data_IF_752939288335
#
_entry.id   IF_752939288335
#
_cell.length_a   1.000
_cell.length_b   1.000
_cell.length_c   1.000
_cell.angle_alpha   90.00
_cell.angle_beta   90.00
_cell.angle_gamma   90.00
#
_symmetry.space_group_name_H-M   'P 1'
#
loop_
_entity.id
_entity.type
_entity.pdbx_description
1 polymer ?
#
# COMPACT_ATOMS: atom_id res chain seq x y z
N UNK A 1 8.05 -2.50 -1.49
CA UNK A 1 8.19 -3.96 -1.80
C UNK A 1 6.80 -4.13 -2.01
N UNK A 2 6.57 -5.23 -3.00
CA UNK A 2 5.09 -5.78 -3.12
C UNK A 2 5.42 -7.21 -2.24
N UNK A 3 4.39 -7.73 -1.81
CA UNK A 3 4.39 -9.00 -1.45
C UNK A 3 3.56 -10.13 -2.29
N UNK A 4 4.46 -11.15 -2.68
CA UNK A 4 4.45 -12.38 -4.41
C UNK A 4 4.09 -13.76 -3.27
N UNK A 5 3.93 -14.51 -3.88
CA UNK A 5 3.70 -16.15 -3.10
C UNK A 5 5.16 -16.47 -3.87
N UNK A 6 6.17 -16.04 -4.30
CA UNK A 6 7.65 -16.01 -4.45
C UNK A 6 8.50 -15.53 -3.48
N UNK A 7 7.82 -14.50 -2.97
CA UNK A 7 8.51 -13.13 -2.22
C UNK A 7 8.24 -11.44 -2.24
N UNK A 8 8.96 -10.95 -1.81
CA UNK A 8 9.13 -9.45 -1.97
C UNK A 8 9.78 -9.12 -3.63
N UNK A 9 8.69 -8.50 -4.18
CA UNK A 9 9.08 -7.88 -5.28
C UNK A 9 8.91 -6.25 -5.34
N UNK A 10 10.25 -5.86 -6.44
CA UNK A 10 9.38 -3.94 -6.58
C UNK A 10 8.28 -4.26 -7.21
N UNK A 11 7.32 -3.24 -6.86
CA UNK A 11 6.45 -2.80 -7.75
C UNK A 11 6.23 -2.31 -9.23
N UNK A 12 7.77 -2.02 -9.58
CA UNK A 12 8.00 -1.43 -10.99
C UNK A 12 8.52 -2.72 -11.59
N UNK A 13 8.58 -3.81 -11.16
CA UNK A 13 8.91 -5.29 -11.94
C UNK A 13 7.66 -5.98 -12.13
N UNK A 14 6.47 -5.44 -11.17
CA UNK A 14 5.29 -6.38 -11.46
C UNK A 14 4.36 -5.90 -12.86
N UNK A 15 4.11 -6.73 -13.28
CA UNK A 15 3.38 -6.82 -14.64
C UNK A 15 2.17 -7.67 -14.85
N UNK A 16 0.53 -7.34 -15.51
CA UNK A 16 -0.07 -8.33 -15.76
C UNK A 16 0.07 -9.64 -16.18
N UNK A 17 -0.64 -10.61 -15.05
CA UNK A 17 -0.17 -11.76 -14.95
C UNK A 17 0.43 -12.51 -14.05
N UNK A 18 1.29 -11.75 -13.36
CA UNK A 18 1.75 -11.57 -12.21
C UNK A 18 0.94 -11.83 -10.95
N UNK A 19 1.71 -12.47 -9.84
CA UNK A 19 0.69 -12.74 -8.73
C UNK A 19 1.15 -12.13 -7.48
N UNK A 20 -0.23 -11.46 -6.36
CA UNK A 20 0.64 -10.74 -5.58
C UNK A 20 -0.46 -11.51 -4.08
N UNK A 21 0.11 -11.34 -3.03
CA UNK A 21 -0.66 -11.40 -1.95
C UNK A 21 -1.50 -10.48 -1.57
N UNK A 22 -2.72 -11.08 -1.37
CA UNK A 22 -4.12 -10.10 -0.84
C UNK A 22 -4.45 -10.57 0.02
N UNK A 23 -5.28 -10.53 0.93
CA UNK A 23 -6.20 -10.79 1.79
C UNK A 23 -7.76 -10.12 2.22
N UNK A 24 -8.61 -11.01 2.25
CA UNK A 24 -9.57 -10.60 2.55
C UNK A 24 -10.06 -10.10 3.43
N UNK A 25 -11.26 -9.59 3.74
CA UNK A 25 -12.07 -8.76 4.72
C UNK A 25 -12.45 -9.53 6.46
N UNK A 26 -12.45 -11.02 5.87
CA UNK A 26 -12.13 -11.95 6.76
C UNK A 26 -11.27 -12.51 7.91
N UNK A 27 -9.75 -12.06 7.07
CA UNK A 27 -8.22 -11.72 7.60
C UNK A 27 -7.32 -12.88 6.74
N UNK A 28 -8.31 -13.75 5.60
CA UNK A 28 -7.84 -15.10 4.71
C UNK A 28 -6.73 -14.39 3.75
N UNK A 29 -5.62 -14.91 3.42
CA UNK A 29 -4.77 -14.51 2.62
C UNK A 29 -4.70 -15.18 1.63
N UNK A 30 -4.80 -14.77 -0.02
CA UNK A 30 -5.15 -15.46 -0.79
C UNK A 30 -3.86 -14.88 -1.84
N UNK A 31 -3.61 -15.32 -2.99
CA UNK A 31 -3.39 -14.69 -4.04
C UNK A 31 -4.11 -14.27 -4.97
N UNK A 32 -3.98 -12.72 -5.79
CA UNK A 32 -4.90 -12.26 -6.90
C UNK A 32 -3.69 -11.97 -7.87
N UNK A 33 -4.50 -12.08 -9.11
CA UNK A 33 -3.67 -11.90 -9.81
C UNK A 33 -4.12 -10.52 -10.80
N UNK A 34 -2.42 -10.01 -10.99
CA UNK A 34 -2.22 -8.24 -11.48
C UNK A 34 -3.25 -8.44 -12.98
N UNK A 35 -4.51 -7.79 -13.28
CA UNK A 35 -4.85 -7.70 -14.72
C UNK A 35 -4.57 -6.22 -14.88
N UNK A 36 -3.95 -5.02 -14.55
CA UNK A 36 -3.59 -4.39 -15.00
C UNK A 36 -2.27 -3.52 -14.48
N UNK A 37 -1.01 -2.67 -14.88
CA UNK A 37 -0.45 -1.69 -14.39
C UNK A 37 -0.40 -0.47 -14.54
N UNK A 38 -0.36 0.67 -13.66
CA UNK A 38 -1.01 2.26 -13.79
C UNK A 38 0.18 2.86 -13.54
N UNK A 39 1.54 3.68 -14.37
CA UNK A 39 2.33 4.32 -14.17
C UNK A 39 1.77 6.23 -14.49
N UNK A 40 2.00 6.94 -13.52
CA UNK A 40 1.90 8.13 -13.28
C UNK A 40 2.47 8.63 -12.47
N UNK A 41 2.77 10.22 -12.18
CA UNK A 41 3.80 11.32 -11.94
C UNK A 41 2.94 11.78 -10.45
N UNK A 42 3.68 11.97 -9.38
CA UNK A 42 2.95 13.12 -8.54
C UNK A 42 4.12 13.72 -8.26
N UNK A 43 3.53 15.09 -7.14
CA UNK A 43 4.66 15.93 -6.83
C UNK A 43 4.84 16.16 -5.47
N UNK A 44 3.70 15.43 -4.42
CA UNK A 44 3.54 15.71 -3.35
C UNK A 44 3.23 14.35 -2.46
N UNK A 45 3.51 13.70 -1.93
CA UNK A 45 3.57 12.51 -1.07
C UNK A 45 4.00 12.68 0.49
N UNK A 46 3.58 11.63 0.95
CA UNK A 46 3.65 11.60 2.33
C UNK A 46 4.80 10.11 2.60
N UNK A 47 5.77 10.78 3.35
CA UNK A 47 6.30 9.77 4.30
C UNK A 47 6.26 8.96 5.47
N UNK A 48 5.80 8.04 5.67
CA UNK A 48 4.95 7.59 7.18
C UNK A 48 6.45 6.74 7.51
N UNK A 49 6.74 6.42 8.79
CA UNK A 49 7.92 5.93 9.48
C UNK A 49 9.14 5.85 8.82
N UNK A 50 9.05 6.70 7.63
CA UNK A 50 10.75 6.41 6.91
C UNK A 50 11.04 5.47 6.08
N UNK A 51 9.82 5.11 6.09
CA UNK A 51 9.97 3.30 4.99
C UNK A 51 8.96 3.39 4.31
N UNK A 52 7.72 4.21 4.60
CA UNK A 52 6.52 3.50 3.56
C UNK A 52 5.94 5.49 2.65
N UNK A 53 5.82 4.94 1.64
CA UNK A 53 5.39 6.41 0.87
C UNK A 53 4.61 6.54 -0.08
N UNK A 54 3.22 7.19 0.03
CA UNK A 54 2.31 7.01 -0.68
C UNK A 54 1.54 8.39 -1.05
N UNK A 55 0.55 8.40 -1.36
CA UNK A 55 -0.53 9.56 -1.83
C UNK A 55 -0.78 9.86 -0.81
N UNK A 56 -1.25 11.13 -0.47
CA UNK A 56 -2.36 11.81 0.80
C UNK A 56 -3.31 10.83 0.28
N UNK A 57 -4.09 10.82 -0.66
CA UNK A 57 -5.24 9.73 -0.48
C UNK A 57 -5.31 8.57 -0.52
N UNK A 58 -4.51 7.97 -0.37
CA UNK A 58 -4.39 6.48 0.07
C UNK A 58 -4.51 6.12 0.97
N UNK A 59 -5.77 5.21 1.42
CA UNK A 59 -6.69 4.89 2.01
C UNK A 59 -5.72 3.24 3.10
N UNK A 60 -5.59 3.92 4.41
CA UNK A 60 -5.36 2.21 5.44
C UNK A 60 -6.04 1.97 6.18
N UNK A 61 -5.65 1.00 6.50
CA UNK A 61 -6.62 0.28 7.55
C UNK A 61 -6.29 0.51 9.03
N UNK A 62 -7.25 0.68 9.56
CA UNK A 62 -7.21 1.35 11.39
C UNK A 62 -7.30 -0.03 11.97
N UNK A 63 -6.83 0.56 13.08
CA UNK A 63 -7.59 -0.79 14.46
C UNK A 63 -8.59 -0.97 14.88
N UNK A 64 -9.58 0.40 14.01
CA UNK A 64 -11.47 -0.12 14.29
C UNK A 64 -12.17 -0.39 13.25
N UNK A 65 -10.94 -1.19 12.39
CA UNK A 65 -11.68 -1.59 11.37
C UNK A 65 -12.43 -1.06 9.68
N UNK A 66 -11.36 0.46 9.93
CA UNK A 66 -12.12 1.48 9.59
C UNK A 66 -11.02 2.03 8.37
N UNK A 67 -11.35 2.34 6.75
CA UNK A 67 -10.47 2.81 6.21
C UNK A 67 -10.41 4.65 6.53
N UNK A 68 -8.95 4.71 6.28
CA UNK A 68 -8.42 6.38 6.59
C UNK A 68 -7.34 6.50 5.93
N UNK A 69 -7.88 7.64 4.89
CA UNK A 69 -6.82 8.22 4.27
C UNK A 69 -5.41 8.25 4.80
N UNK A 70 -4.25 8.52 4.22
CA UNK A 70 -3.03 9.00 4.46
C UNK A 70 -2.96 10.35 4.83
N UNK A 71 -3.44 10.86 4.96
CA UNK A 71 -3.67 12.66 4.79
C UNK A 71 -4.43 12.56 6.17
N UNK A 72 -5.32 12.19 6.66
CA UNK A 72 -5.56 12.10 8.09
C UNK A 72 -5.19 11.07 9.03
N UNK A 73 -3.82 10.72 8.98
CA UNK A 73 -3.13 10.47 10.00
C UNK A 73 -2.61 11.03 11.11
N UNK A 74 -2.51 11.06 12.22
CA UNK A 74 -2.07 11.22 13.27
C UNK A 74 -0.66 10.51 13.96
N UNK A 75 0.35 11.00 14.21
CA UNK A 75 0.87 10.30 14.75
C UNK A 75 0.70 10.10 16.02
N UNK A 76 0.85 8.49 16.69
CA UNK A 76 -0.28 8.08 17.93
C UNK A 76 -0.66 6.53 16.72
N UNK A 77 -1.20 7.32 15.59
CA UNK A 77 -2.31 6.28 14.78
C UNK A 77 -1.78 4.87 14.79
N UNK A 78 -2.75 3.76 14.37
CA UNK A 78 -2.49 2.21 14.88
C UNK A 78 -3.26 1.81 13.16
N UNK A 79 -2.20 1.73 12.65
CA UNK A 79 -2.30 0.68 11.65
C UNK A 79 -2.05 -0.39 11.40
N UNK A 80 -3.20 -1.45 10.39
CA UNK A 80 -3.25 -2.79 10.33
C UNK A 80 -1.91 -3.05 9.40
N UNK A 81 -0.86 -4.15 10.03
CA UNK A 81 -0.01 -4.30 9.28
C UNK A 81 -0.72 -6.33 8.43
N UNK A 82 0.60 -6.78 7.43
CA UNK A 82 0.28 -8.09 6.76
C UNK A 82 -0.18 -9.07 7.99
N UNK A 83 0.36 -9.24 9.15
CA UNK A 83 0.08 -10.13 10.18
C UNK A 83 -1.05 -10.04 11.11
N UNK A 84 -2.15 -8.68 11.08
CA UNK A 84 -2.81 -8.25 11.48
C UNK A 84 -2.18 -7.45 12.98
N UNK A 85 -1.10 -7.37 12.96
CA UNK A 85 -0.35 -6.33 13.90
C UNK A 85 -0.70 -4.69 13.69
N UNK A 86 -0.60 -4.25 14.52
CA UNK A 86 -0.90 -3.03 14.81
C UNK A 86 0.63 -2.20 14.51
N UNK A 87 0.90 -1.11 13.80
CA UNK A 87 1.87 -0.68 12.95
C UNK A 87 1.42 0.90 14.17
N UNK A 88 2.59 1.60 14.88
CA UNK A 88 2.18 2.77 15.50
C UNK A 88 2.73 3.86 14.09
N UNK A 89 1.94 4.88 13.47
CA UNK A 89 2.59 6.25 13.06
C UNK A 89 3.42 6.55 13.84
N UNK A 90 4.57 6.86 13.86
CA UNK A 90 5.86 7.33 14.49
C UNK A 90 6.17 8.47 13.79
N UNK A 91 5.92 8.74 12.52
CA UNK A 91 6.53 9.83 11.53
C UNK A 91 5.68 10.06 11.07
N UNK A 92 5.04 11.20 10.19
CA UNK A 92 4.74 11.96 9.06
C UNK A 92 5.52 12.63 8.60
N UNK A 93 6.09 12.69 7.27
CA UNK A 93 6.84 13.76 6.80
C UNK A 93 5.99 14.22 4.95
N UNK A 94 5.57 15.17 5.53
CA UNK A 94 5.23 15.71 3.63
C UNK A 94 6.31 15.79 3.04
N UNK A 95 6.20 15.43 1.45
CA UNK A 95 7.57 15.27 0.46
C UNK A 95 7.04 16.10 -0.69
N UNK A 96 7.40 17.87 -1.11
CA UNK A 96 7.12 17.85 -2.16
C UNK A 96 8.31 17.85 -3.73
N UNK A 97 8.28 16.80 -4.12
CA UNK A 97 9.44 16.06 -5.03
C UNK A 97 8.95 15.40 -6.21
N UNK A 98 8.78 15.78 -7.39
CA UNK A 98 8.45 14.86 -8.67
C UNK A 98 9.06 13.57 -8.29
N UNK A 99 7.82 12.43 -8.66
CA UNK A 99 8.60 10.73 -8.23
C UNK A 99 7.05 10.25 -9.18
N UNK A 100 7.59 8.98 -9.85
CA UNK A 100 6.90 7.89 -10.43
C UNK A 100 5.96 7.20 -9.69
N UNK A 101 4.55 6.85 -9.80
CA UNK A 101 4.20 6.71 -8.81
C UNK A 101 3.34 5.39 -9.86
N UNK A 102 3.11 4.38 -8.97
CA UNK A 102 2.81 2.71 -9.58
C UNK A 102 1.46 2.20 -8.63
N UNK A 103 0.16 1.71 -9.50
CA UNK A 103 -1.18 1.09 -8.99
C UNK A 103 -1.09 0.16 -9.81
N UNK A 104 -1.72 -1.01 -9.19
CA UNK A 104 -1.35 -2.32 -9.89
C UNK A 104 -3.23 -2.45 -9.58
N UNK A 105 -3.84 -2.66 -10.64
CA UNK A 105 -5.29 -3.53 -10.59
C UNK A 105 -4.98 -5.26 -10.55
N UNK A 106 -5.81 -5.76 -9.82
CA UNK A 106 -6.15 -6.96 -9.46
C UNK A 106 -7.46 -7.42 -9.64
N UNK A 107 -7.42 -9.16 -9.60
CA UNK A 107 -8.43 -9.66 -10.01
C UNK A 107 -10.03 -9.66 -9.24
N UNK A 108 -9.48 -10.26 -7.80
CA UNK A 108 -10.10 -10.14 -6.18
C UNK A 108 -10.92 -9.55 -5.77
N UNK A 109 -9.64 -8.90 -4.56
CA UNK A 109 -10.10 -7.99 -3.97
C UNK A 109 -8.97 -6.65 -4.16
N UNK A 110 -9.64 -5.33 -4.24
CA UNK A 110 -8.81 -4.42 -4.53
C UNK A 110 -7.70 -4.14 -3.09
N UNK A 111 -6.97 -5.24 -2.83
CA UNK A 111 -5.99 -4.98 -1.83
C UNK A 111 -4.55 -5.74 -2.00
N UNK A 112 -3.65 -5.34 -1.88
CA UNK A 112 -2.32 -6.04 -1.33
C UNK A 112 -1.12 -5.54 -0.46
N UNK A 113 -0.13 -5.88 -0.56
CA UNK A 113 0.84 -6.06 0.61
C UNK A 113 1.86 -5.10 0.30
N UNK A 114 2.21 -3.85 0.92
CA UNK A 114 3.11 -3.32 -0.01
C UNK A 114 4.06 -2.90 1.56
N UNK A 115 5.18 -3.05 1.32
CA UNK A 115 6.25 -2.66 2.42
C UNK A 115 5.95 -3.04 4.03
N UNK A 116 5.00 -4.41 4.03
CA UNK A 116 4.23 -5.27 5.12
C UNK A 116 3.45 -4.22 5.60
N UNK A 117 2.62 -3.25 5.08
CA UNK A 117 1.44 -2.61 5.29
C UNK A 117 0.17 -3.54 4.51
N UNK A 118 -1.20 -3.28 4.71
CA UNK A 118 -2.36 -3.79 4.34
C UNK A 118 -2.61 -2.40 3.38
N UNK A 119 -2.84 -2.39 2.48
CA UNK A 119 -3.23 -1.59 1.76
C UNK A 119 -4.29 -1.60 0.92
N UNK A 120 -5.11 -0.74 0.75
CA UNK A 120 -6.05 -0.90 -0.90
C UNK A 120 -5.86 -0.20 -1.54
N UNK A 121 -5.67 -0.99 -2.75
CA UNK A 121 -5.87 -0.74 -4.24
C UNK A 121 -6.40 0.55 -4.88
N UNK A 122 -6.83 1.47 -3.97
CA UNK A 122 -7.36 3.11 -4.30
C UNK A 122 -6.71 3.78 -4.36
N UNK A 123 -5.55 3.56 -3.85
CA UNK A 123 -4.52 4.87 -4.30
C UNK A 123 -3.25 4.45 -5.08
N UNK A 124 -2.37 5.28 -5.42
CA UNK A 124 -0.97 5.21 -6.04
C UNK A 124 0.20 4.88 -4.80
N UNK A 125 0.58 3.98 -4.83
CA UNK A 125 2.30 3.42 -4.00
C UNK A 125 3.28 4.19 -4.88
N UNK A 126 4.23 4.90 -3.97
CA UNK A 126 5.86 5.72 -4.65
C UNK A 126 6.92 4.49 -4.30
N UNK A 127 7.64 5.01 -5.40
CA UNK A 127 9.22 4.53 -5.64
C UNK A 127 10.29 4.43 -4.42
N UNK A 128 11.04 3.85 -4.31
CA UNK A 128 12.16 3.65 -3.63
C UNK A 128 13.66 4.20 -4.49
#
# INVERSE_FOLDING_TARGET
MIATPDGNRRIEDLIAGDLVLSRDDNGSISSALITDTHLSETWTYLEINGDLRVTESHPFYNKNGEWIEAGQLGIGDKLVNNDGDLIIVSSIQPIHKGVRVYNISVDKNETFFAAGYYVHNKGPVIRY
#
